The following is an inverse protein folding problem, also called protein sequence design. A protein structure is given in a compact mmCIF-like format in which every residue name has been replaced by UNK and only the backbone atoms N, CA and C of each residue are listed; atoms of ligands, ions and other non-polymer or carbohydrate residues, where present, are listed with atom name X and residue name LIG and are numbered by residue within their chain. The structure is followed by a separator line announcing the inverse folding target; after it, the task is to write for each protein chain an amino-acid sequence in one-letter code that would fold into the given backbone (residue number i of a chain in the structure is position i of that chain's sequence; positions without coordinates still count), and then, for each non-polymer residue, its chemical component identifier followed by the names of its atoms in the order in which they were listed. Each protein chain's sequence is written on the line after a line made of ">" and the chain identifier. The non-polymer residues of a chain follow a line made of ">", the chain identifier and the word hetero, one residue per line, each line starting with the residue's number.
data_IF_446180866190
#
_entry.id   IF_446180866190
#
_cell.length_a   1.000
_cell.length_b   1.000
_cell.length_c   1.000
_cell.angle_alpha   90.00
_cell.angle_beta   90.00
_cell.angle_gamma   90.00
#
_symmetry.space_group_name_H-M   'P 1'
#
loop_
_entity.id
_entity.type
_entity.pdbx_description
1 polymer ?
#
# COMPACT_ATOMS: atom_id res chain seq x y z
N UNK A 1 -18.23 0.80 -13.89
CA UNK A 1 -18.28 0.64 -12.60
C UNK A 1 -17.99 2.28 -11.70
N UNK A 2 -19.14 2.27 -10.97
CA UNK A 2 -19.27 4.36 -10.74
C UNK A 2 -18.46 3.69 -9.22
N UNK A 3 -17.28 4.38 -9.18
CA UNK A 3 -16.13 4.38 -7.76
C UNK A 3 -17.25 5.51 -6.83
N UNK A 4 -18.06 4.96 -5.77
CA UNK A 4 -18.66 5.62 -5.07
C UNK A 4 -17.29 5.88 -3.72
N UNK A 5 -17.16 7.08 -3.57
CA UNK A 5 -16.45 7.60 -2.68
C UNK A 5 -17.21 8.33 -1.54
N UNK A 6 -16.47 8.30 0.09
CA UNK A 6 -17.14 8.24 1.07
C UNK A 6 -16.05 8.86 2.35
N UNK A 7 -16.53 9.89 3.46
CA UNK A 7 -15.45 10.56 3.91
C UNK A 7 -15.61 9.72 5.46
N UNK A 8 -14.42 9.19 5.95
CA UNK A 8 -14.24 8.60 6.96
C UNK A 8 -13.48 9.38 8.15
N UNK A 9 -13.30 9.59 9.11
CA UNK A 9 -12.35 10.14 10.05
C UNK A 9 -11.44 9.48 10.68
N UNK A 10 -10.17 10.02 10.94
CA UNK A 10 -9.27 9.47 11.47
C UNK A 10 -8.95 7.95 12.21
N UNK A 11 -10.01 7.94 12.98
CA UNK A 11 -9.66 6.41 13.81
C UNK A 11 -10.35 5.07 12.30
N UNK A 12 -11.08 5.77 11.56
CA UNK A 12 -11.18 4.54 10.31
C UNK A 12 -10.14 4.75 9.46
N UNK A 13 -9.46 5.83 9.14
CA UNK A 13 -8.25 5.73 8.18
C UNK A 13 -7.29 4.93 9.37
N UNK A 14 -6.81 5.25 10.27
CA UNK A 14 -6.08 4.23 10.83
C UNK A 14 -6.30 2.99 10.77
N UNK A 15 -7.62 2.62 10.94
CA UNK A 15 -7.77 1.13 10.83
C UNK A 15 -7.32 0.45 9.52
N UNK A 16 -7.93 0.84 8.47
CA UNK A 16 -8.02 0.69 7.47
C UNK A 16 -6.33 0.60 6.84
N UNK A 17 -5.43 1.36 7.47
CA UNK A 17 -3.92 1.33 7.07
C UNK A 17 -3.46 0.62 7.94
N UNK A 18 -3.51 0.16 9.56
CA UNK A 18 -3.24 -0.70 10.14
C UNK A 18 -3.32 -2.26 9.66
N UNK A 19 -4.29 -2.41 9.36
CA UNK A 19 -4.80 -3.43 8.61
C UNK A 19 -4.20 -3.98 7.10
N UNK A 20 -3.69 -2.91 6.21
CA UNK A 20 -3.09 -3.18 4.88
C UNK A 20 -1.38 -3.45 5.43
N UNK A 21 -0.92 -2.63 6.35
CA UNK A 21 0.51 -2.50 7.09
C UNK A 21 0.48 -3.92 7.72
N UNK A 22 -0.28 -4.75 8.27
CA UNK A 22 0.04 -6.48 9.18
C UNK A 22 -0.45 -7.05 7.86
N UNK A 23 -1.24 -7.11 6.76
CA UNK A 23 -1.23 -8.19 5.82
C UNK A 23 0.34 -7.94 4.61
N UNK A 24 0.83 -6.71 4.80
CA UNK A 24 2.12 -6.81 3.91
C UNK A 24 2.95 -7.17 4.69
N UNK A 25 2.76 -6.75 5.75
CA UNK A 25 4.40 -6.97 6.45
C UNK A 25 4.50 -8.65 6.96
N UNK A 26 3.37 -9.30 7.42
CA UNK A 26 3.08 -10.70 7.70
C UNK A 26 3.92 -11.62 6.47
N UNK A 27 3.27 -11.13 5.16
CA UNK A 27 3.42 -11.70 3.75
C UNK A 27 5.30 -11.25 3.62
N UNK A 28 5.55 -9.98 3.77
CA UNK A 28 7.05 -9.98 3.48
C UNK A 28 7.87 -10.54 4.50
N UNK A 29 7.46 -11.07 5.70
CA UNK A 29 8.21 -11.93 6.25
C UNK A 29 8.18 -13.30 5.57
N UNK A 30 7.24 -13.51 5.16
CA UNK A 30 7.21 -14.98 4.39
C UNK A 30 7.68 -15.18 3.18
N UNK A 31 8.36 -13.93 2.57
CA UNK A 31 9.49 -13.62 0.86
C UNK A 31 10.86 -12.72 1.25
N UNK A 32 10.83 -12.72 2.81
CA UNK A 32 12.55 -11.86 2.73
C UNK A 32 13.83 -12.31 2.31
N UNK A 33 13.17 -13.94 1.76
CA UNK A 33 14.76 -14.58 1.33
C UNK A 33 14.78 -14.27 -0.47
N UNK A 34 14.22 -13.40 -0.90
CA UNK A 34 13.73 -13.04 -2.52
C UNK A 34 14.62 -11.85 -2.74
N UNK A 35 14.37 -11.20 -1.34
CA UNK A 35 15.23 -9.83 -1.27
C UNK A 35 13.80 -8.50 -1.99
N UNK A 36 12.64 -9.11 -1.96
CA UNK A 36 12.00 -8.12 -2.98
C UNK A 36 10.62 -7.83 -1.44
N UNK A 37 9.93 -7.16 -1.74
CA UNK A 37 8.67 -6.29 -1.02
C UNK A 37 8.10 -6.13 -1.10
N UNK A 38 6.25 -6.08 -0.85
CA UNK A 38 5.13 -5.31 -0.95
C UNK A 38 5.69 -3.46 0.13
N UNK A 39 5.11 -2.90 -0.73
CA UNK A 39 4.75 -1.06 0.25
C UNK A 39 3.09 -1.41 0.63
N UNK A 40 2.64 -1.10 1.73
CA UNK A 40 1.46 -0.86 2.12
C UNK A 40 0.68 -0.35 1.15
N UNK A 41 1.43 1.07 0.73
CA UNK A 41 1.25 2.11 0.35
C UNK A 41 2.20 3.49 -0.18
N UNK A 42 1.54 4.15 -1.64
CA UNK A 42 2.35 5.42 -1.67
C UNK A 42 2.24 6.58 -1.34
N UNK A 43 2.42 7.62 -0.96
CA UNK A 43 2.25 8.36 -0.12
C UNK A 43 2.57 9.69 -1.28
N UNK A 44 1.94 10.41 -1.96
CA UNK A 44 2.53 11.37 -2.71
C UNK A 44 1.81 13.08 -2.15
N UNK A 45 2.63 13.74 -1.54
CA UNK A 45 2.18 15.55 -1.50
C UNK A 45 1.83 15.78 -2.86
N UNK A 46 0.73 17.10 -3.00
CA UNK A 46 0.31 17.80 -4.05
C UNK A 46 -0.78 18.79 -3.51
N UNK A 47 0.12 20.24 -3.28
CA UNK A 47 -0.34 21.29 -2.80
C UNK A 47 -0.65 21.44 -0.84
N UNK A 48 -1.78 21.66 -0.66
CA UNK A 48 -2.54 21.11 1.12
C UNK A 48 -2.80 19.01 0.55
N UNK A 49 -2.87 18.45 -0.20
CA UNK A 49 -3.48 17.18 -0.21
C UNK A 49 -2.34 16.29 -0.46
N UNK A 50 -2.71 15.26 0.75
CA UNK A 50 -2.23 14.56 0.27
C UNK A 50 -2.20 13.00 -0.13
N UNK A 51 -2.42 12.51 -1.14
CA UNK A 51 -2.56 11.32 -1.84
C UNK A 51 -1.76 9.51 -1.36
N UNK A 52 -2.84 9.06 -0.87
CA UNK A 52 -2.28 7.66 -0.28
C UNK A 52 -2.70 6.75 -1.44
N UNK A 53 -2.23 6.31 -2.10
CA UNK A 53 -2.09 4.79 -3.25
C UNK A 53 -1.89 4.03 -2.44
N UNK A 54 -2.87 2.90 -2.81
CA UNK A 54 -2.95 1.52 -2.00
C UNK A 54 -3.11 0.50 -3.35
N UNK A 55 -2.02 -0.33 -3.26
CA UNK A 55 -2.19 -1.44 -4.18
C UNK A 55 -0.44 -2.21 -4.35
N UNK A 56 -0.26 -3.06 -5.60
CA UNK A 56 0.45 -3.93 -5.47
C UNK A 56 2.30 -3.29 -5.47
N UNK A 57 2.63 -2.15 -4.81
CA UNK A 57 3.70 -1.77 -4.82
C UNK A 57 5.16 -2.68 -4.70
N UNK A 58 6.12 -2.88 -5.81
CA UNK A 58 6.78 -3.94 -5.48
C UNK A 58 7.96 -3.48 -5.42
N UNK A 59 9.15 -2.99 -4.62
CA UNK A 59 10.67 -3.20 -3.73
C UNK A 59 11.52 -3.53 -3.84
N UNK A 60 13.00 -4.01 -4.39
CA UNK A 60 13.89 -4.61 -4.19
C UNK A 60 14.73 -3.55 -3.25
N UNK A 61 15.40 -4.04 -2.49
CA UNK A 61 16.53 -3.31 -1.55
C UNK A 61 17.46 -3.83 -1.72
N UNK A 62 18.55 -2.80 -2.03
CA UNK A 62 20.26 -2.95 -2.48
C UNK A 62 20.97 -2.40 -1.87
N UNK A 63 22.19 -3.03 -1.44
CA UNK A 63 23.15 -1.82 -0.89
C UNK A 63 24.16 -1.22 -2.29
N UNK A 64 23.53 -0.27 -2.41
CA UNK A 64 24.66 0.56 -3.17
C UNK A 64 25.77 1.23 -2.52
N UNK A 65 26.86 1.54 -3.03
CA UNK A 65 28.01 2.59 -2.33
C UNK A 65 27.74 2.41 -0.97
N UNK A 66 27.56 1.15 -0.20
CA UNK A 66 27.02 1.05 1.40
C UNK A 66 26.12 1.74 2.33
N UNK A 67 24.91 2.34 0.90
CA UNK A 67 23.66 2.67 1.39
C UNK A 67 22.50 1.66 1.02
N UNK A 68 21.34 1.71 1.58
CA UNK A 68 20.48 0.82 1.39
C UNK A 68 19.61 1.58 0.66
N UNK A 69 19.42 1.25 -0.53
CA UNK A 69 18.26 1.97 -1.62
C UNK A 69 17.23 0.73 -2.07
N UNK A 70 16.12 1.68 -2.09
CA UNK A 70 14.54 1.14 -2.52
C UNK A 70 14.52 0.97 -4.20
N UNK A 71 14.18 0.38 -5.24
CA UNK A 71 14.49 -0.11 -5.98
C UNK A 71 12.89 -0.25 -6.26
N UNK A 72 12.16 0.63 -6.78
CA UNK A 72 10.70 0.27 -7.73
C UNK A 72 10.65 -1.03 -8.82
N UNK A 73 9.96 -2.18 -8.69
CA UNK A 73 9.68 -3.10 -9.71
C UNK A 73 8.65 -3.03 -10.13
N UNK A 74 7.39 -2.20 -10.18
CA UNK A 74 6.51 -1.92 -10.48
C UNK A 74 5.22 -2.98 -9.86
N UNK A 75 3.88 -3.00 -10.42
CA UNK A 75 3.06 -3.35 -9.39
C UNK A 75 2.78 -4.60 -9.92
N UNK A 76 3.67 -5.27 -11.14
CA UNK A 76 3.20 -7.12 -11.44
C UNK A 76 4.70 -7.43 -10.10
N UNK A 77 4.01 -9.03 -10.27
CA UNK A 77 4.75 -9.82 -9.34
C UNK A 77 6.13 -10.17 -9.77
N UNK A 78 7.02 -9.91 -8.83
CA UNK A 78 8.68 -9.89 -10.20
C UNK A 78 9.04 -11.03 -9.90
N UNK A 79 8.70 -12.24 -9.16
CA UNK A 79 9.18 -13.32 -9.30
C UNK A 79 8.16 -14.22 -8.99
N UNK A 80 7.99 -15.86 -10.12
CA UNK A 80 7.10 -16.77 -10.32
C UNK A 80 6.99 -17.28 -8.92
N UNK A 81 8.32 -18.41 -8.50
CA UNK A 81 8.39 -19.05 -7.53
C UNK A 81 7.86 -18.49 -5.85
N UNK A 82 8.01 -17.16 -5.14
CA UNK A 82 7.67 -16.46 -4.23
C UNK A 82 6.24 -17.09 -3.88
N UNK A 83 5.93 -17.03 -2.82
CA UNK A 83 4.59 -16.82 -2.26
C UNK A 83 3.61 -16.20 -2.88
N UNK A 84 2.28 -15.83 -3.15
CA UNK A 84 1.40 -15.29 -3.93
C UNK A 84 1.05 -14.03 -2.93
N UNK A 85 1.10 -12.94 -3.36
CA UNK A 85 0.76 -11.80 -2.61
C UNK A 85 -0.77 -11.54 -2.09
N UNK A 86 -1.08 -11.43 -1.00
CA UNK A 86 -2.41 -10.66 -0.44
C UNK A 86 -3.21 -9.78 -1.00
N UNK A 87 -4.36 -10.37 -1.30
CA UNK A 87 -5.27 -9.48 -1.68
C UNK A 87 -5.22 -7.98 -1.58
N UNK A 88 -5.41 -7.13 -2.43
CA UNK A 88 -4.76 -5.91 -1.73
C UNK A 88 -5.47 -5.04 -3.01
N UNK A 89 -6.73 -3.92 -2.50
CA UNK A 89 -7.49 -3.19 -3.49
C UNK A 89 -6.50 -2.28 -3.83
N UNK A 90 -6.39 -2.05 -5.35
CA UNK A 90 -6.38 -0.84 -6.04
C UNK A 90 -7.31 0.53 -5.97
N UNK A 91 -6.80 1.36 -4.79
CA UNK A 91 -7.75 2.53 -4.79
C UNK A 91 -7.03 3.65 -3.76
N UNK A 92 -7.12 4.93 -3.95
CA UNK A 92 -6.84 6.43 -3.43
C UNK A 92 -7.39 6.63 -2.71
N UNK A 93 -6.54 6.94 -1.11
CA UNK A 93 -7.44 7.84 -0.05
C UNK A 93 -6.76 9.47 -0.54
N UNK A 94 -7.41 10.35 -0.31
CA UNK A 94 -7.27 11.26 0.13
C UNK A 94 -7.30 12.18 1.39
N UNK A 95 -6.19 12.89 2.09
CA UNK A 95 -6.40 13.53 2.67
C UNK A 95 -6.56 15.06 2.47
N UNK A 96 -7.80 15.42 3.12
CA UNK A 96 -8.13 17.39 2.72
C UNK A 96 -8.55 17.51 4.18
N UNK A 97 -7.23 18.98 4.74
CA UNK A 97 -8.00 19.32 5.77
C UNK A 97 -8.07 18.29 7.06
N UNK A 98 -8.50 17.72 8.27
CA UNK A 98 -8.58 16.84 9.07
C UNK A 98 -10.15 15.76 8.16
N UNK A 99 -9.67 15.36 7.27
CA UNK A 99 -10.89 14.18 6.63
C UNK A 99 -10.00 13.65 5.58
N UNK A 100 -10.58 12.18 5.47
CA UNK A 100 -10.00 11.32 4.73
C UNK A 100 -11.16 10.81 3.79
N UNK A 101 -10.65 10.91 2.32
CA UNK A 101 -12.00 10.34 1.74
C UNK A 101 -11.15 8.91 0.97
N UNK A 102 -12.51 7.98 1.01
CA UNK A 102 -11.64 6.80 0.32
C UNK A 102 -12.99 5.99 -0.44
N UNK A 103 -12.15 4.95 -1.28
CA UNK A 103 -13.44 4.31 -2.00
C UNK A 103 -13.67 3.58 -1.28
N UNK A 104 -15.41 3.48 -1.19
CA UNK A 104 -16.03 2.69 -0.32
C UNK A 104 -15.85 1.16 0.09
N UNK A 105 -15.23 0.69 -1.55
CA UNK A 105 -14.97 -0.55 -1.41
C UNK A 105 -14.21 -0.88 -0.34
N UNK A 106 -13.08 -0.32 -0.44
CA UNK A 106 -11.94 -0.57 0.96
C UNK A 106 -12.55 -0.77 2.44
N UNK A 107 -13.34 -0.23 2.61
CA UNK A 107 -14.25 -0.79 4.05
C UNK A 107 -14.81 -1.87 4.17
N UNK A 108 -14.67 -2.70 2.90
CA UNK A 108 -15.62 -3.84 3.03
C UNK A 108 -14.22 -5.31 2.49
N UNK A 109 -13.47 -4.70 1.24
CA UNK A 109 -12.40 -5.60 0.92
C UNK A 109 -11.21 -5.83 2.12
N UNK A 110 -11.23 -5.29 3.10
CA UNK A 110 -10.66 -5.34 4.49
C UNK A 110 -11.14 -6.28 5.93
N UNK A 111 -11.90 -6.46 5.41
CA UNK A 111 -12.97 -7.51 6.09
C UNK A 111 -12.50 -9.13 6.17
#
# INVERSE_FOLDING_TARGET
>A
MIVMRVKVNEKQFDMIIDKLKLMVYEYNTKIKEYGVYLKPYHIVYKNSKRYIYIGKYWYKLEKIGGKLKWIYLGKTKPIQNMPNPPQIPESTIIKEDNEYIVDEKILYDLE
#
